data_IF_329521059168
#
_entry.id   IF_329521059168
#
_cell.length_a   1.000
_cell.length_b   1.000
_cell.length_c   1.000
_cell.angle_alpha   90.00
_cell.angle_beta   90.00
_cell.angle_gamma   90.00
#
_symmetry.space_group_name_H-M   'P 1'
#
loop_
_entity.id
_entity.type
_entity.pdbx_description
1 polymer ?
#
# COMPACT_ATOMS: atom_id res chain seq x y z
N UNK A 1 2.16 4.47 15.06
CA UNK A 1 1.04 3.97 14.03
C UNK A 1 1.86 3.33 12.84
N UNK A 2 0.63 2.20 12.37
CA UNK A 2 0.81 1.66 11.28
C UNK A 2 1.64 2.31 9.88
N UNK A 3 2.80 2.58 9.27
CA UNK A 3 3.62 2.91 8.59
C UNK A 3 2.95 3.22 7.60
N UNK A 4 2.29 4.92 6.96
CA UNK A 4 1.62 5.16 6.10
C UNK A 4 2.13 4.45 4.52
N UNK A 5 2.51 3.56 4.52
CA UNK A 5 3.51 3.50 2.96
C UNK A 5 3.76 4.54 2.33
N UNK A 6 4.46 3.96 1.01
CA UNK A 6 4.55 5.04 0.38
C UNK A 6 3.55 5.48 -1.29
N UNK A 7 3.12 6.57 -1.17
CA UNK A 7 2.49 6.71 -2.20
C UNK A 7 2.46 6.12 -3.22
N UNK A 8 1.51 5.54 -3.98
CA UNK A 8 1.79 5.12 -5.78
C UNK A 8 2.10 5.62 -6.53
N UNK A 9 2.01 7.01 -6.58
CA UNK A 9 1.84 8.39 -7.64
C UNK A 9 2.53 9.69 -7.10
N UNK A 10 3.99 9.70 -7.32
CA UNK A 10 4.91 10.93 -6.60
C UNK A 10 4.15 12.20 -6.71
N UNK A 11 3.92 12.39 -8.41
CA UNK A 11 3.23 13.94 -8.83
C UNK A 11 1.83 14.14 -8.03
N UNK A 12 1.58 12.92 -7.30
CA UNK A 12 -0.46 13.31 -6.34
C UNK A 12 0.04 12.26 -5.19
N UNK A 13 1.25 13.26 -4.09
CA UNK A 13 1.33 12.26 -3.03
C UNK A 13 0.02 12.19 -1.71
N UNK A 14 -0.95 13.09 -1.91
CA UNK A 14 -1.82 13.44 -0.86
C UNK A 14 -3.43 12.46 -1.55
N UNK A 15 -2.86 11.75 -2.93
CA UNK A 15 -4.10 11.02 -3.55
C UNK A 15 -4.93 9.92 -2.72
N UNK A 16 -4.24 9.70 -1.53
CA UNK A 16 -5.12 8.72 -0.92
C UNK A 16 -4.22 7.00 -1.26
N UNK A 17 -3.63 6.87 -2.37
CA UNK A 17 -3.27 5.50 -2.74
C UNK A 17 -1.86 5.41 -2.65
N UNK A 18 -1.96 4.47 -1.87
CA UNK A 18 -0.65 3.87 -0.93
C UNK A 18 -0.13 2.58 -1.38
N UNK A 19 1.09 1.72 -1.15
CA UNK A 19 1.80 1.11 -0.73
C UNK A 19 2.14 0.65 0.13
N UNK A 20 2.44 -0.63 0.85
CA UNK A 20 3.34 -0.77 1.98
C UNK A 20 3.64 -2.29 1.42
N UNK A 21 5.47 -2.29 1.68
CA UNK A 21 5.96 -3.53 1.68
C UNK A 21 5.92 -4.04 2.82
N UNK A 22 5.02 -6.10 3.08
CA UNK A 22 5.12 -6.56 4.01
C UNK A 22 5.76 -7.71 3.60
N UNK A 23 5.34 -8.44 4.59
CA UNK A 23 5.69 -9.97 4.82
C UNK A 23 7.49 -10.35 4.81
N UNK A 24 8.19 -8.90 5.41
CA UNK A 24 9.57 -9.09 5.45
C UNK A 24 10.04 -8.78 4.09
N UNK A 25 9.73 -8.16 2.58
CA UNK A 25 10.00 -7.56 1.78
C UNK A 25 9.27 -8.71 0.39
N UNK A 26 8.92 -9.32 0.61
CA UNK A 26 8.22 -10.19 -0.69
C UNK A 26 6.83 -9.81 -0.87
N UNK A 27 6.24 -9.55 0.35
CA UNK A 27 4.72 -9.03 -0.04
C UNK A 27 4.35 -7.38 -0.09
N UNK A 28 3.61 -7.00 -1.44
CA UNK A 28 3.45 -5.63 -1.56
C UNK A 28 1.90 -5.25 -1.72
N UNK A 29 1.54 -4.67 -0.79
CA UNK A 29 -0.21 -4.29 -0.59
C UNK A 29 -0.27 -2.97 -1.34
N UNK A 30 -1.60 -2.74 -2.40
CA UNK A 30 -1.77 -1.53 -2.52
C UNK A 30 -3.25 -1.27 -1.68
N UNK A 31 -3.30 -0.23 -1.30
CA UNK A 31 -4.19 0.44 -0.58
C UNK A 31 -5.08 1.54 -0.72
N UNK A 32 -6.46 1.67 -0.39
CA UNK A 32 -7.00 3.67 -0.49
C UNK A 32 -7.14 3.50 0.99
N UNK A 33 -6.84 5.05 1.47
CA UNK A 33 -6.68 5.37 2.63
C UNK A 33 -8.34 6.25 2.74
N UNK A 34 -9.18 6.25 3.24
CA UNK A 34 -10.42 6.88 3.30
C UNK A 34 -10.56 7.89 4.82
N UNK A 35 -9.13 8.81 4.85
CA UNK A 35 -9.42 9.26 6.63
C UNK A 35 -10.37 9.67 7.28
N UNK A 36 -11.29 10.48 6.49
CA UNK A 36 -12.60 11.32 6.75
C UNK A 36 -13.53 9.88 7.32
N UNK A 37 -13.66 8.70 6.50
CA UNK A 37 -14.22 7.86 7.03
C UNK A 37 -13.72 6.77 7.35
N UNK A 38 -12.84 7.32 8.23
CA UNK A 38 -11.81 5.88 8.96
C UNK A 38 -11.60 4.72 8.06
N UNK A 39 -11.69 5.00 7.34
CA UNK A 39 -11.54 3.47 6.41
C UNK A 39 -10.52 2.91 5.72
N UNK A 40 -10.20 1.89 5.47
CA UNK A 40 -8.83 1.43 4.66
C UNK A 40 -9.51 0.75 3.59
N UNK A 41 -9.33 0.69 2.28
CA UNK A 41 -9.93 -0.14 1.47
C UNK A 41 -8.51 -1.12 0.70
N UNK A 42 -8.30 -2.74 0.62
CA UNK A 42 -7.27 -2.91 0.23
C UNK A 42 -7.80 -3.13 -0.81
N UNK A 43 -6.84 -2.99 -2.13
CA UNK A 43 -7.12 -3.35 -3.16
C UNK A 43 -6.34 -4.18 -4.16
N UNK A 44 -5.06 -4.45 -3.78
CA UNK A 44 -4.44 -5.95 -4.46
C UNK A 44 -3.18 -6.24 -3.18
N UNK A 45 -3.25 -7.41 -3.41
CA UNK A 45 -2.10 -8.03 -2.21
C UNK A 45 -1.32 -8.93 -3.54
N UNK A 46 0.01 -8.63 -3.61
CA UNK A 46 0.84 -9.26 -4.65
C UNK A 46 2.00 -9.53 -3.57
N UNK A 47 2.29 -11.39 -4.05
CA UNK A 47 3.44 -11.70 -3.04
C UNK A 47 4.30 -12.00 -4.35
N UNK A 48 5.46 -11.42 -4.05
CA UNK A 48 6.54 -11.66 -5.21
C UNK A 48 7.14 -12.83 -4.75
N UNK A 49 6.70 -14.16 -5.84
CA UNK A 49 7.94 -15.28 -5.70
C UNK A 49 9.31 -14.53 -6.87
N UNK A 50 10.49 -15.07 -6.26
CA UNK A 50 11.62 -15.34 -6.96
C UNK A 50 11.51 -16.98 -7.30
N UNK A 51 10.98 -17.30 -8.57
CA UNK A 51 11.45 -18.45 -9.10
C UNK A 51 12.81 -19.20 -8.99
N UNK A 52 13.39 -19.87 -8.55
CA UNK A 52 14.60 -20.72 -8.05
C UNK A 52 15.35 -20.75 -9.03
#
# INVERSE_FOLDING_TARGET
MPERGEPLNADNPDGGLYQLVFGGGPGLVTYLLLADQRRVDVLIVNWVSVAP
#
